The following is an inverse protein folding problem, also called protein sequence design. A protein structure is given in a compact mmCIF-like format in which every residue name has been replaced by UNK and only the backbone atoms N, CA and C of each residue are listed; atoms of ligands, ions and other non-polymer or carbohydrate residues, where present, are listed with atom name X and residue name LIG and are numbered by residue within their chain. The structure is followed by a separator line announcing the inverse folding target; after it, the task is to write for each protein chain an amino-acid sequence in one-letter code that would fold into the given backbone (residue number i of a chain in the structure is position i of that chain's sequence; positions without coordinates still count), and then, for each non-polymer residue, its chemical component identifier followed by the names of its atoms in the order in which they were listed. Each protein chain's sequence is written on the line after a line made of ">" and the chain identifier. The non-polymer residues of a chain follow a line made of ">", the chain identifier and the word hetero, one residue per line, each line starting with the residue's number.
data_IF_043250995309
#
_entry.id   IF_043250995309
#
_cell.length_a   1.000
_cell.length_b   1.000
_cell.length_c   1.000
_cell.angle_alpha   90.00
_cell.angle_beta   90.00
_cell.angle_gamma   90.00
#
_symmetry.space_group_name_H-M   'P 1'
#
loop_
_entity.id
_entity.type
_entity.pdbx_description
1 polymer ?
#
# COMPACT_ATOMS: atom_id res chain seq x y z
N UNK A 1 36.22 -13.51 8.63
CA UNK A 1 36.04 -12.88 7.85
C UNK A 1 34.46 -11.93 8.35
N UNK A 2 33.65 -10.93 7.04
CA UNK A 2 32.69 -10.67 7.59
C UNK A 2 31.75 -10.82 6.26
N UNK A 3 30.30 -10.03 6.88
CA UNK A 3 29.55 -11.16 6.00
C UNK A 3 28.32 -9.61 5.92
N UNK A 4 28.15 -9.63 4.02
CA UNK A 4 27.57 -8.99 3.56
C UNK A 4 26.12 -9.50 2.93
N UNK A 5 25.58 -9.09 2.88
CA UNK A 5 24.06 -9.58 1.81
C UNK A 5 22.94 -8.16 2.32
N UNK A 6 21.81 -8.87 0.73
CA UNK A 6 20.76 -7.62 1.46
C UNK A 6 19.55 -8.44 1.85
N UNK A 7 19.43 -7.26 3.02
CA UNK A 7 18.03 -7.63 4.18
C UNK A 7 18.86 -8.65 5.22
N UNK A 8 20.38 -9.38 4.78
CA UNK A 8 20.98 -10.57 5.42
C UNK A 8 21.15 -10.41 7.04
N UNK A 9 20.72 -9.16 7.41
CA UNK A 9 21.08 -9.00 9.17
C UNK A 9 19.88 -9.23 9.68
N UNK A 10 18.63 -9.36 8.97
CA UNK A 10 17.90 -9.84 8.99
C UNK A 10 16.64 -11.05 8.90
N UNK A 11 17.86 -11.13 7.96
CA UNK A 11 17.07 -12.72 7.49
C UNK A 11 18.16 -14.02 7.30
N UNK A 12 18.92 -13.80 6.49
CA UNK A 12 20.28 -14.60 6.45
C UNK A 12 21.27 -14.94 7.99
N UNK A 13 21.61 -14.13 8.00
CA UNK A 13 22.46 -14.19 9.39
C UNK A 13 21.58 -14.68 10.33
N UNK A 14 20.68 -14.33 10.96
CA UNK A 14 19.74 -15.44 12.04
C UNK A 14 20.01 -16.92 11.81
N UNK A 15 19.23 -16.76 10.03
CA UNK A 15 18.85 -18.05 9.75
C UNK A 15 20.42 -19.16 9.88
N UNK A 16 21.38 -18.71 9.44
CA UNK A 16 22.41 -19.25 9.23
C UNK A 16 23.19 -19.86 10.66
N UNK A 17 23.22 -18.75 11.76
CA UNK A 17 23.38 -19.05 13.40
C UNK A 17 22.83 -20.31 13.40
N UNK A 18 20.98 -20.06 13.51
CA UNK A 18 19.97 -21.30 14.13
C UNK A 18 20.66 -22.09 13.42
N UNK A 19 20.96 -22.60 12.32
CA UNK A 19 21.20 -24.00 11.40
C UNK A 19 23.26 -24.31 11.88
N UNK A 20 23.92 -23.46 12.31
CA UNK A 20 24.89 -24.24 13.12
C UNK A 20 24.71 -24.50 14.17
N UNK A 21 23.93 -23.79 14.69
CA UNK A 21 23.49 -23.85 16.37
C UNK A 21 22.87 -25.78 16.17
N UNK A 22 22.18 -26.24 15.20
CA UNK A 22 21.33 -27.56 15.02
C UNK A 22 22.67 -28.27 14.92
N UNK A 23 23.69 -27.95 14.71
CA UNK A 23 25.02 -29.09 14.24
C UNK A 23 25.74 -28.77 15.14
N UNK A 24 25.85 -28.23 16.35
CA UNK A 24 26.62 -28.00 17.27
C UNK A 24 28.04 -27.35 17.02
N UNK A 25 27.55 -26.16 16.05
CA UNK A 25 28.77 -25.73 15.50
C UNK A 25 28.52 -24.23 16.36
N UNK A 26 29.66 -23.86 16.99
CA UNK A 26 29.93 -22.24 17.88
C UNK A 26 29.99 -21.04 16.00
N UNK A 27 29.74 -20.28 15.99
CA UNK A 27 29.43 -19.49 15.06
C UNK A 27 29.76 -18.09 15.87
N UNK A 28 30.38 -17.75 15.72
CA UNK A 28 30.77 -16.78 17.05
C UNK A 28 30.44 -15.41 15.51
N UNK A 29 29.39 -14.44 15.84
CA UNK A 29 29.34 -13.19 15.32
C UNK A 29 29.42 -11.99 15.90
N UNK A 30 30.32 -11.86 16.76
CA UNK A 30 30.80 -10.88 17.36
C UNK A 30 31.96 -10.19 16.99
N UNK A 31 32.92 -11.05 16.31
CA UNK A 31 34.23 -10.49 16.07
C UNK A 31 33.90 -10.33 14.30
N UNK A 32 32.64 -10.01 13.63
CA UNK A 32 32.49 -10.06 12.80
C UNK A 32 31.43 -8.85 12.23
N UNK A 33 31.91 -8.05 10.67
CA UNK A 33 30.44 -6.64 10.54
C UNK A 33 30.22 -7.59 9.62
N UNK A 34 28.64 -7.19 10.03
CA UNK A 34 27.99 -7.67 9.21
C UNK A 34 27.19 -6.34 8.61
N UNK A 35 27.48 -6.46 7.40
CA UNK A 35 27.06 -5.38 6.15
C UNK A 35 25.73 -5.70 6.00
N UNK A 36 24.83 -4.58 5.82
CA UNK A 36 23.56 -5.00 4.88
C UNK A 36 23.40 -3.71 4.49
N UNK A 37 23.46 -4.48 2.60
CA UNK A 37 22.92 -3.46 1.75
C UNK A 37 21.67 -2.96 1.68
N UNK A 38 20.88 -3.36 1.96
CA UNK A 38 19.21 -2.62 2.24
C UNK A 38 19.31 -2.00 3.23
N UNK A 39 19.67 -1.87 4.31
CA UNK A 39 20.02 -0.69 5.32
C UNK A 39 20.54 0.42 4.86
N UNK A 40 21.41 -0.14 3.65
CA UNK A 40 22.34 1.33 3.33
C UNK A 40 21.51 1.96 2.08
N UNK A 41 20.72 0.86 1.35
CA UNK A 41 19.90 1.64 0.65
C UNK A 41 18.77 2.86 1.10
N UNK A 42 18.23 1.84 1.77
CA UNK A 42 16.63 2.88 2.88
C UNK A 42 17.48 4.09 3.34
N UNK A 43 18.87 4.38 3.96
CA UNK A 43 19.04 5.42 4.27
C UNK A 43 19.52 6.56 3.42
N UNK A 44 20.61 5.56 2.21
CA UNK A 44 20.61 6.81 1.10
C UNK A 44 20.29 7.17 0.12
N UNK A 45 18.63 6.36 0.22
CA UNK A 45 17.52 6.90 -0.82
C UNK A 45 16.07 6.43 0.32
N UNK A 46 15.69 7.97 1.29
CA UNK A 46 15.08 7.64 2.10
C UNK A 46 13.64 8.18 0.93
N UNK A 47 12.60 7.63 1.47
CA UNK A 47 11.66 7.63 0.85
C UNK A 47 10.52 8.94 1.45
N UNK A 48 10.64 10.54 1.29
CA UNK A 48 10.36 11.28 1.41
C UNK A 48 10.20 12.84 0.90
N UNK A 49 9.36 13.66 0.43
CA UNK A 49 9.72 14.68 -0.38
C UNK A 49 10.60 14.98 -0.59
N UNK A 50 11.23 15.41 0.80
CA UNK A 50 12.69 16.38 0.80
C UNK A 50 13.64 15.71 -0.47
N UNK A 51 14.47 14.00 -0.52
CA UNK A 51 15.12 13.55 -1.43
C UNK A 51 14.53 13.07 -2.81
N UNK A 52 13.23 12.98 -2.74
CA UNK A 52 12.37 13.21 -3.92
C UNK A 52 12.67 14.28 -4.73
N UNK A 53 12.59 15.28 -4.05
CA UNK A 53 12.68 17.02 -4.80
C UNK A 53 14.44 16.96 -5.07
N UNK A 54 15.07 16.58 -4.04
CA UNK A 54 16.66 16.62 -3.97
C UNK A 54 16.89 15.67 -5.89
N UNK A 55 16.25 14.64 -5.85
CA UNK A 55 16.82 13.51 -6.53
C UNK A 55 16.31 14.20 -7.89
N UNK A 56 14.71 14.13 -8.17
CA UNK A 56 14.30 14.72 -9.30
C UNK A 56 14.66 16.23 -9.75
N UNK A 57 14.86 17.53 -9.13
CA UNK A 57 14.86 18.68 -9.68
C UNK A 57 16.36 18.96 -8.86
N UNK A 58 16.77 18.22 -8.10
CA UNK A 58 18.05 18.84 -7.92
C UNK A 58 18.73 19.68 -7.46
N UNK A 59 17.29 19.97 -6.23
CA UNK A 59 17.21 21.39 -5.03
C UNK A 59 17.34 20.83 -3.96
N UNK A 60 17.32 21.54 -2.78
CA UNK A 60 17.11 21.38 -1.61
C UNK A 60 15.69 22.13 -0.86
N UNK A 61 14.84 21.07 -0.25
CA UNK A 61 13.34 21.78 0.13
C UNK A 61 14.10 22.73 1.77
N UNK A 62 14.16 23.60 1.45
CA UNK A 62 14.11 24.89 2.18
C UNK A 62 13.37 25.50 3.03
N UNK A 63 12.96 25.62 3.92
CA UNK A 63 11.96 26.17 4.60
C UNK A 63 10.45 24.98 5.09
N UNK A 64 10.42 23.71 4.55
CA UNK A 64 9.68 22.70 5.00
C UNK A 64 8.55 22.63 6.14
N UNK A 65 8.47 23.44 6.81
CA UNK A 65 7.01 23.79 7.23
C UNK A 65 6.06 24.90 7.13
N UNK A 66 6.24 24.55 5.81
CA UNK A 66 5.20 25.76 5.34
C UNK A 66 4.04 24.65 4.09
N UNK A 67 3.21 24.53 4.44
CA UNK A 67 2.26 24.15 3.20
C UNK A 67 2.65 24.36 1.89
N UNK A 68 2.60 25.85 1.86
CA UNK A 68 3.11 26.37 0.19
C UNK A 68 4.50 25.52 -0.21
N UNK A 69 5.07 25.64 0.47
CA UNK A 69 6.72 25.36 -0.05
C UNK A 69 6.48 23.82 -0.28
N UNK A 70 5.98 22.84 0.36
CA UNK A 70 5.48 21.63 0.15
C UNK A 70 4.68 21.26 -1.22
N UNK A 71 3.87 22.93 -1.16
CA UNK A 71 3.00 22.54 -2.48
C UNK A 71 4.07 22.40 -3.98
N UNK A 72 4.46 23.37 -3.67
CA UNK A 72 5.54 23.80 -4.63
C UNK A 72 6.68 22.48 -5.05
N UNK A 73 7.14 22.22 -4.18
CA UNK A 73 8.08 20.92 -4.26
C UNK A 73 7.45 19.68 -4.72
N UNK A 74 6.24 19.55 -4.09
CA UNK A 74 5.68 18.82 -5.04
C UNK A 74 5.03 18.69 -6.45
N UNK A 75 4.38 19.83 -6.50
CA UNK A 75 4.45 20.76 -8.38
C UNK A 75 5.52 19.99 -9.19
N UNK A 76 7.09 20.61 -9.03
CA UNK A 76 8.06 20.86 -9.21
C UNK A 76 8.84 18.96 -9.29
N UNK A 77 8.41 18.18 -8.50
CA UNK A 77 8.50 16.66 -8.57
C UNK A 77 7.65 16.22 -9.34
N UNK A 78 6.60 16.76 -9.98
CA UNK A 78 5.33 15.89 -10.57
C UNK A 78 6.07 16.19 -12.08
N UNK A 79 6.54 17.43 -12.37
CA UNK A 79 6.78 17.92 -13.47
C UNK A 79 8.03 16.88 -14.44
N UNK A 80 9.11 17.09 -13.12
CA UNK A 80 10.39 16.34 -13.50
C UNK A 80 10.07 14.56 -13.32
N UNK A 81 9.14 14.09 -13.19
CA UNK A 81 9.04 12.86 -12.89
C UNK A 81 8.48 12.43 -14.47
N UNK A 82 7.33 13.77 -14.95
CA UNK A 82 6.89 13.04 -16.28
C UNK A 82 8.12 13.67 -17.51
N UNK A 83 8.83 14.55 -17.18
CA UNK A 83 9.99 14.63 -17.77
C UNK A 83 11.01 13.30 -18.21
N UNK A 84 11.74 13.43 -16.91
CA UNK A 84 12.18 12.15 -16.77
C UNK A 84 11.99 10.89 -17.20
N UNK A 85 10.21 10.35 -16.75
CA UNK A 85 10.09 9.09 -17.74
C UNK A 85 9.27 9.48 -18.84
N UNK A 86 9.81 10.14 -19.07
CA UNK A 86 9.13 10.37 -20.40
C UNK A 86 9.83 8.98 -22.04
N UNK A 87 8.84 8.42 -22.55
CA UNK A 87 9.23 7.33 -23.30
C UNK A 87 10.21 6.20 -22.53
N UNK A 88 9.84 6.22 -21.05
CA UNK A 88 10.70 5.31 -20.49
C UNK A 88 9.85 3.84 -20.38
N UNK A 89 9.78 2.87 -20.97
CA UNK A 89 9.56 1.26 -21.35
C UNK A 89 9.25 1.22 -19.71
N UNK A 90 7.84 0.63 -19.33
CA UNK A 90 7.38 -0.19 -17.95
C UNK A 90 6.93 -1.61 -18.43
N UNK A 91 7.49 -2.26 -17.97
CA UNK A 91 7.20 -4.06 -17.73
C UNK A 91 6.11 -3.75 -16.65
N UNK A 92 4.60 -4.21 -17.42
CA UNK A 92 3.36 -4.33 -16.89
C UNK A 92 3.11 -5.76 -15.82
N UNK A 93 2.92 -5.70 -14.34
CA UNK A 93 2.61 -7.51 -14.15
C UNK A 93 2.06 -8.55 -15.07
N UNK A 94 1.93 -8.07 -16.38
CA UNK A 94 1.45 -8.97 -17.06
C UNK A 94 2.33 -9.30 -18.22
N UNK A 95 3.89 -8.76 -17.75
CA UNK A 95 4.74 -8.39 -19.28
C UNK A 95 4.52 -7.33 -20.57
N UNK A 96 3.23 -7.29 -20.36
CA UNK A 96 3.55 -6.22 -21.01
C UNK A 96 4.22 -4.90 -20.96
N UNK A 97 4.83 -4.39 -22.35
CA UNK A 97 5.33 -3.19 -22.65
C UNK A 97 5.00 -2.09 -22.59
N UNK A 98 4.56 -0.73 -21.06
CA UNK A 98 3.90 0.53 -21.50
C UNK A 98 4.89 1.70 -21.30
N UNK A 99 4.67 2.95 -21.30
CA UNK A 99 5.05 3.76 -21.32
C UNK A 99 4.09 4.71 -20.46
N UNK A 100 3.76 4.67 -19.06
CA UNK A 100 2.66 4.99 -18.39
C UNK A 100 2.41 6.23 -17.80
N UNK A 101 3.87 7.16 -18.06
CA UNK A 101 4.29 7.96 -17.42
C UNK A 101 4.26 9.12 -18.43
N UNK A 102 2.87 9.93 -18.57
CA UNK A 102 2.64 10.73 -19.90
C UNK A 102 2.38 11.95 -19.21
N UNK A 103 2.36 13.04 -19.96
CA UNK A 103 1.54 14.51 -19.03
C UNK A 103 -0.34 14.26 -20.05
N UNK A 104 -0.67 13.49 -19.21
CA UNK A 104 -2.37 13.02 -18.95
C UNK A 104 -2.46 12.64 -17.63
N UNK A 105 -3.34 13.20 -17.14
CA UNK A 105 -4.22 13.32 -15.98
C UNK A 105 -4.66 11.75 -15.76
N UNK A 106 -5.39 11.18 -17.13
CA UNK A 106 -6.08 9.83 -16.52
C UNK A 106 -4.84 9.19 -16.71
N UNK A 107 -4.24 8.94 -17.70
CA UNK A 107 -2.98 7.84 -17.44
C UNK A 107 -2.37 7.89 -15.59
N UNK A 108 -1.66 9.24 -15.99
CA UNK A 108 -1.21 9.75 -14.40
C UNK A 108 -1.79 8.92 -13.14
N UNK A 109 -3.14 9.09 -13.42
CA UNK A 109 -4.00 8.08 -12.14
C UNK A 109 -4.15 6.98 -12.30
N UNK A 110 -4.57 6.35 -13.41
CA UNK A 110 -4.55 4.47 -13.71
C UNK A 110 -3.14 3.96 -12.71
N UNK A 111 -1.51 4.65 -13.53
CA UNK A 111 -0.80 4.34 -12.96
C UNK A 111 -0.38 4.59 -11.52
N UNK A 112 -1.19 5.95 -10.99
CA UNK A 112 -0.47 5.92 -9.42
C UNK A 112 -1.55 5.39 -8.38
N UNK A 113 -2.90 4.56 -9.28
CA UNK A 113 -4.11 3.68 -8.25
C UNK A 113 -3.67 2.88 -7.72
N UNK A 114 -3.29 2.63 -6.76
CA UNK A 114 -2.64 1.56 -5.93
C UNK A 114 -3.74 0.48 -5.31
N UNK A 115 -4.78 0.86 -4.74
CA UNK A 115 -5.89 0.31 -3.96
C UNK A 115 -7.26 0.25 -4.31
N UNK A 116 -8.01 -0.74 -5.00
CA UNK A 116 -9.39 -0.85 -5.00
C UNK A 116 -10.13 -0.54 -3.89
N UNK A 117 -9.88 0.16 -3.07
CA UNK A 117 -10.59 0.51 -1.90
C UNK A 117 -11.75 0.75 -2.04
N UNK A 118 -12.61 0.94 -1.27
CA UNK A 118 -14.06 1.06 -1.57
C UNK A 118 -14.37 2.10 -0.53
N UNK A 119 -13.51 2.42 0.52
CA UNK A 119 -13.63 3.62 1.27
C UNK A 119 -12.17 4.28 1.46
N UNK A 120 -11.85 5.19 2.00
CA UNK A 120 -10.38 5.99 1.90
C UNK A 120 -9.51 5.33 2.70
N UNK A 121 -10.00 4.78 3.93
CA UNK A 121 -8.96 4.43 4.83
C UNK A 121 -8.57 3.10 3.97
N UNK A 122 -8.78 2.36 3.40
CA UNK A 122 -8.82 1.00 3.32
C UNK A 122 -9.48 -0.48 4.41
N UNK A 123 -10.49 0.49 4.90
CA UNK A 123 -10.84 -0.80 5.59
C UNK A 123 -12.23 -2.02 4.83
N UNK A 124 -12.59 -1.41 3.59
CA UNK A 124 -13.04 -2.16 2.86
C UNK A 124 -12.40 -1.80 1.61
N UNK A 125 -12.02 -3.39 0.90
CA UNK A 125 -11.76 -3.56 -0.36
C UNK A 125 -12.17 -3.70 -1.61
N UNK A 126 -12.43 -4.04 -2.67
CA UNK A 126 -13.40 -4.95 -3.19
C UNK A 126 -12.16 -6.33 -3.37
N UNK A 127 -13.34 -7.27 -3.69
CA UNK A 127 -12.44 -8.56 -4.62
C UNK A 127 -12.53 -8.59 -6.43
N UNK A 128 -12.16 -9.45 -6.68
CA UNK A 128 -11.70 -9.67 -7.65
C UNK A 128 -13.22 -9.87 -8.52
N UNK A 129 -14.36 -9.93 -8.27
CA UNK A 129 -15.66 -9.62 -8.77
C UNK A 129 -16.60 -8.52 -8.85
N UNK A 130 -15.63 -7.52 -8.31
CA UNK A 130 -16.22 -6.01 -7.64
C UNK A 130 -17.01 -6.47 -6.49
N UNK A 131 -17.20 -7.14 -5.48
CA UNK A 131 -17.78 -6.85 -4.40
C UNK A 131 -17.17 -6.38 -3.22
N UNK A 132 -17.43 -5.53 -2.07
CA UNK A 132 -17.20 -5.44 -1.37
C UNK A 132 -16.76 -6.22 0.07
N UNK A 133 -15.43 -5.88 0.57
CA UNK A 133 -14.76 -7.03 1.49
C UNK A 133 -14.10 -6.08 2.37
N UNK A 134 -14.33 -6.99 3.46
CA UNK A 134 -13.35 -6.36 4.89
C UNK A 134 -12.02 -6.71 4.55
N UNK A 135 -11.13 -5.78 4.77
CA UNK A 135 -9.49 -6.16 4.78
C UNK A 135 -8.87 -6.00 6.33
N UNK A 136 -9.87 -6.38 8.01
CA UNK A 136 -9.01 -6.51 8.80
C UNK A 136 -10.35 -7.20 9.52
N UNK A 137 -10.04 -7.58 11.05
CA UNK A 137 -11.03 -8.00 11.93
C UNK A 137 -11.55 -9.72 11.25
N UNK A 138 -12.07 -10.06 12.19
CA UNK A 138 -12.39 -11.55 12.25
C UNK A 138 -13.00 -11.74 10.85
N UNK A 139 -13.45 -10.74 10.40
CA UNK A 139 -13.90 -11.00 8.86
C UNK A 139 -13.62 -10.57 7.80
N UNK A 140 -11.76 -10.43 7.65
CA UNK A 140 -10.83 -10.15 6.87
C UNK A 140 -11.83 -10.97 5.90
N UNK A 141 -11.53 -10.45 4.42
CA UNK A 141 -11.68 -11.00 3.18
C UNK A 141 -13.20 -11.60 3.00
N UNK A 142 -14.06 -11.78 3.51
CA UNK A 142 -15.64 -11.85 3.52
C UNK A 142 -16.08 -10.11 2.93
N UNK A 143 -17.41 -11.07 2.03
CA UNK A 143 -18.21 -9.71 1.46
C UNK A 143 -19.00 -8.75 2.74
N UNK A 144 -19.42 -7.63 2.86
CA UNK A 144 -20.18 -7.18 3.50
C UNK A 144 -21.43 -7.78 3.73
N UNK A 145 -21.60 -8.23 2.34
CA UNK A 145 -22.93 -9.18 2.09
C UNK A 145 -23.03 -9.98 3.25
N UNK A 146 -22.17 -11.02 2.85
CA UNK A 146 -22.44 -12.55 3.84
C UNK A 146 -22.10 -11.67 5.29
N UNK A 147 -21.55 -10.69 5.95
CA UNK A 147 -21.08 -10.68 6.99
C UNK A 147 -22.50 -9.94 7.74
N UNK A 148 -23.22 -9.60 6.95
CA UNK A 148 -24.49 -8.65 7.45
C UNK A 148 -25.73 -9.61 6.95
N UNK A 149 -25.81 -11.12 6.66
CA UNK A 149 -26.59 -12.36 6.18
C UNK A 149 -26.40 -12.79 7.46
N UNK A 150 -24.37 -13.15 8.00
CA UNK A 150 -24.34 -14.19 9.23
C UNK A 150 -24.14 -13.59 10.25
N UNK A 151 -23.83 -12.24 10.61
CA UNK A 151 -23.90 -11.77 11.81
C UNK A 151 -24.10 -10.18 11.67
N UNK A 152 -25.81 -10.20 11.93
CA UNK A 152 -26.46 -9.32 12.03
C UNK A 152 -26.64 -8.51 12.67
N UNK A 153 -25.62 -8.79 14.25
CA UNK A 153 -24.82 -7.58 14.60
C UNK A 153 -23.77 -6.62 14.32
N UNK A 154 -23.05 -6.83 13.36
CA UNK A 154 -22.10 -6.53 12.47
C UNK A 154 -21.85 -5.04 12.70
N UNK A 155 -23.08 -5.23 11.28
CA UNK A 155 -23.57 -4.10 11.09
C UNK A 155 -23.46 -2.51 12.23
N UNK A 156 -24.46 -2.49 13.34
CA UNK A 156 -24.74 -2.35 14.23
C UNK A 156 -23.43 -1.55 15.00
N UNK A 157 -22.44 -2.54 14.95
CA UNK A 157 -21.15 -2.10 15.54
C UNK A 157 -20.37 -1.55 14.68
N UNK A 158 -20.43 -1.62 13.38
CA UNK A 158 -19.25 -1.29 11.97
C UNK A 158 -20.10 0.60 12.59
N UNK A 159 -21.55 0.63 12.66
CA UNK A 159 -22.15 1.67 12.38
C UNK A 159 -21.55 2.73 14.00
N UNK A 160 -21.60 2.34 15.17
CA UNK A 160 -21.59 2.89 16.18
C UNK A 160 -20.01 2.47 16.83
N UNK A 161 -19.24 1.92 16.05
CA UNK A 161 -17.91 2.28 16.28
C UNK A 161 -16.81 3.19 15.93
N UNK A 162 -15.80 3.77 16.22
CA UNK A 162 -14.89 4.88 15.71
C UNK A 162 -14.53 4.59 14.19
N UNK A 163 -14.82 4.52 13.48
CA UNK A 163 -15.38 4.32 11.96
C UNK A 163 -15.03 5.98 11.41
N UNK A 164 -13.98 6.00 10.42
CA UNK A 164 -14.32 6.98 9.59
C UNK A 164 -15.54 7.09 8.89
N UNK A 165 -16.14 8.42 8.00
CA UNK A 165 -17.40 8.43 7.56
C UNK A 165 -17.20 7.75 6.43
N UNK A 166 -16.18 7.84 5.40
CA UNK A 166 -15.98 6.94 4.32
C UNK A 166 -16.46 5.85 4.46
N UNK A 167 -15.40 4.95 5.45
CA UNK A 167 -16.31 3.69 5.62
C UNK A 167 -17.35 3.66 5.68
N UNK A 168 -18.46 4.15 6.78
CA UNK A 168 -19.59 4.21 7.73
C UNK A 168 -21.07 4.20 6.43
N UNK A 169 -20.27 5.40 4.83
CA UNK A 169 -21.47 5.42 3.86
C UNK A 169 -21.24 3.98 3.08
N UNK A 170 -20.30 3.39 2.87
CA UNK A 170 -19.77 2.37 2.24
C UNK A 170 -20.69 0.99 2.86
N UNK A 171 -20.73 0.75 4.02
CA UNK A 171 -21.75 0.40 5.13
C UNK A 171 -22.96 0.08 4.77
N UNK A 172 -23.61 1.39 5.00
CA UNK A 172 -25.19 1.72 4.62
C UNK A 172 -25.13 1.52 3.43
N UNK A 173 -24.23 1.71 2.54
CA UNK A 173 -25.24 0.89 0.94
C UNK A 173 -25.06 0.15 0.46
N UNK A 174 -24.13 -0.62 1.11
CA UNK A 174 -24.11 -2.33 1.09
C UNK A 174 -25.34 -2.74 2.10
N UNK A 175 -25.76 -2.23 2.81
CA UNK A 175 -26.78 -2.53 3.85
C UNK A 175 -28.37 -2.57 3.32
N UNK A 176 -28.29 -1.13 2.33
CA UNK A 176 -29.46 -0.83 1.72
C UNK A 176 -29.69 -1.43 0.44
N UNK A 177 -28.68 -1.95 0.06
CA UNK A 177 -28.85 -2.72 -1.42
C UNK A 177 -29.27 -3.71 -1.03
N UNK A 178 -29.08 -4.87 0.01
CA UNK A 178 -29.15 -6.21 -0.04
C UNK A 178 -30.99 -6.13 0.60
N UNK A 179 -31.53 -4.69 1.17
CA UNK A 179 -32.49 -4.20 1.35
C UNK A 179 -33.82 -4.03 0.79
N UNK A 180 -33.26 -3.43 -0.71
CA UNK A 180 -33.97 -3.33 -2.14
C UNK A 180 -34.31 -4.67 -2.84
N UNK A 181 -33.27 -5.51 -2.29
CA UNK A 181 -32.86 -6.77 -3.28
C UNK A 181 -33.84 -7.96 -3.04
N UNK A 182 -34.17 -7.95 -1.36
CA UNK A 182 -34.80 -8.32 -0.61
C UNK A 182 -36.49 -8.42 -0.47
N UNK A 183 -36.85 -7.01 -1.22
CA UNK A 183 -38.01 -6.40 -1.54
C UNK A 183 -38.62 -6.99 -3.01
N UNK A 184 -37.48 -6.64 -3.94
CA UNK A 184 -37.84 -7.09 -4.46
C UNK A 184 -38.20 -8.31 -5.22
N UNK A 185 -37.67 -9.49 -4.66
CA UNK A 185 -37.78 -10.77 -4.77
C UNK A 185 -39.24 -11.07 -3.58
N UNK A 186 -39.50 -10.51 -2.47
CA UNK A 186 -40.65 -10.57 -1.77
C UNK A 186 -42.41 -9.81 -2.85
N UNK A 187 -42.15 -8.98 -3.63
CA UNK A 187 -42.83 -8.49 -4.35
C UNK A 187 -43.47 -9.39 -5.80
N UNK A 188 -42.50 -10.54 -5.87
CA UNK A 188 -43.10 -11.04 -7.43
C UNK A 188 -44.07 -11.90 -6.65
N UNK A 189 -45.49 -11.92 -6.63
CA UNK A 189 -46.20 -13.10 -6.30
C UNK A 189 -47.04 -12.70 -7.74
#
# INVERSE_FOLDING_TARGET
>A
CDLAGYNSNKFDVPMLVEEFLRCDIAFDIKSRKLIDVQNIFHKMEPRTLKAAYRFYCNKELIGAHGAEADTIATYEVLLSQIERYKDVDFTEPDGRITQPIVNDMDALYRFSYNFRNADLVGHIGFNNEGKEILNFGKHKGKTLEEVFEKDLGYYDWMMKSDFPLSTKEVVKSVKFRGFTNAKIIFDKK
#
